data_IF_764987287400
#
_entry.id   IF_764987287400
#
_cell.length_a   1.000
_cell.length_b   1.000
_cell.length_c   1.000
_cell.angle_alpha   90.00
_cell.angle_beta   90.00
_cell.angle_gamma   90.00
#
_symmetry.space_group_name_H-M   'P 1'
#
loop_
_entity.id
_entity.type
_entity.pdbx_description
1 polymer ?
#
# COMPACT_ATOMS: atom_id res chain seq x y z
N UNK A 1 11.48 19.65 -44.64
CA UNK A 1 12.50 19.03 -43.85
C UNK A 1 12.11 18.73 -41.91
N UNK A 2 10.96 17.66 -41.81
CA UNK A 2 11.00 17.19 -40.40
C UNK A 2 12.49 16.38 -40.07
N UNK A 3 13.00 16.91 -39.06
CA UNK A 3 14.08 15.90 -39.04
C UNK A 3 13.75 14.96 -37.76
N UNK A 4 13.88 14.15 -38.32
CA UNK A 4 12.77 12.96 -37.28
C UNK A 4 13.94 12.53 -36.12
N UNK A 5 14.20 13.75 -35.20
CA UNK A 5 14.90 13.07 -33.96
C UNK A 5 14.75 11.86 -33.22
N UNK A 6 15.39 10.93 -33.66
CA UNK A 6 14.93 9.65 -33.03
C UNK A 6 15.12 9.86 -31.59
N UNK A 7 13.75 9.85 -30.87
CA UNK A 7 13.48 9.96 -29.58
C UNK A 7 13.38 7.81 -29.40
N UNK A 8 14.52 7.20 -28.43
CA UNK A 8 14.72 6.08 -28.00
C UNK A 8 14.86 5.85 -26.56
N UNK A 9 14.13 5.16 -26.11
CA UNK A 9 14.76 4.54 -24.86
C UNK A 9 15.30 3.56 -25.23
N UNK A 10 16.49 2.87 -24.33
CA UNK A 10 17.00 1.99 -24.12
C UNK A 10 17.34 1.18 -22.90
N UNK A 11 16.34 0.21 -22.21
CA UNK A 11 16.62 -0.24 -20.90
C UNK A 11 17.80 -1.35 -20.91
N UNK A 12 18.64 -1.40 -19.87
CA UNK A 12 19.57 -2.16 -19.80
C UNK A 12 18.45 -4.37 -19.17
N UNK A 13 19.23 -5.05 -18.58
CA UNK A 13 18.87 -5.78 -18.46
C UNK A 13 18.03 -6.87 -17.22
N UNK A 14 18.61 -5.41 -16.41
CA UNK A 14 18.16 -5.47 -14.94
C UNK A 14 16.24 -4.28 -15.10
N UNK A 15 16.17 -4.12 -16.11
CA UNK A 15 14.72 -3.33 -16.41
C UNK A 15 14.69 -2.05 -15.59
N UNK A 16 15.79 -1.76 -15.11
CA UNK A 16 15.76 -0.51 -14.12
C UNK A 16 16.71 0.49 -14.14
N UNK A 17 17.28 0.72 -14.93
CA UNK A 17 18.78 1.89 -15.94
C UNK A 17 18.39 1.38 -16.97
N UNK A 18 18.86 2.84 -17.69
CA UNK A 18 19.10 2.89 -19.46
C UNK A 18 19.73 3.85 -19.63
N UNK A 19 19.55 3.94 -21.13
CA UNK A 19 19.86 5.38 -21.70
C UNK A 19 18.31 5.81 -22.47
N UNK A 20 18.38 6.98 -22.39
CA UNK A 20 17.45 7.92 -22.95
C UNK A 20 18.18 8.91 -24.33
N UNK A 21 17.62 8.47 -25.73
CA UNK A 21 18.46 9.22 -26.76
C UNK A 21 17.78 9.98 -27.07
N UNK A 22 18.15 11.11 -27.85
CA UNK A 22 17.04 12.27 -28.72
C UNK A 22 18.37 12.96 -29.79
N UNK A 23 18.33 12.15 -30.18
CA UNK A 23 19.01 12.76 -31.46
C UNK A 23 20.46 11.70 -31.43
N UNK A 24 21.65 13.08 -31.17
CA UNK A 24 23.11 12.35 -31.21
C UNK A 24 23.16 12.39 -29.51
N UNK A 25 22.74 12.80 -28.98
CA UNK A 25 22.69 13.19 -27.24
C UNK A 25 22.20 11.84 -26.47
N UNK A 26 22.94 11.56 -25.07
CA UNK A 26 22.73 10.52 -24.72
C UNK A 26 22.50 10.88 -23.56
N UNK A 27 21.51 10.44 -22.41
CA UNK A 27 20.92 10.75 -21.17
C UNK A 27 20.52 9.32 -20.62
N UNK A 28 21.62 9.35 -19.05
CA UNK A 28 21.38 8.46 -17.97
C UNK A 28 20.16 8.41 -17.81
N UNK A 29 19.04 7.50 -17.67
CA UNK A 29 17.67 6.60 -17.55
C UNK A 29 17.61 6.24 -16.13
N UNK A 30 16.64 6.32 -15.54
CA UNK A 30 16.17 5.33 -14.24
C UNK A 30 14.78 4.84 -14.12
N UNK A 31 14.34 3.95 -14.19
CA UNK A 31 12.53 3.68 -13.56
C UNK A 31 13.02 3.56 -12.28
N UNK A 32 11.70 4.32 -11.35
CA UNK A 32 11.67 4.26 -10.38
C UNK A 32 9.80 4.23 -9.86
N UNK A 33 9.46 3.63 -8.66
CA UNK A 33 8.46 3.70 -8.36
C UNK A 33 7.57 5.02 -7.68
N UNK A 34 6.45 5.32 -8.25
CA UNK A 34 5.40 6.19 -7.98
C UNK A 34 4.73 6.09 -6.67
N UNK A 35 5.48 7.23 -5.56
CA UNK A 35 4.12 6.84 -4.37
C UNK A 35 2.64 6.80 -4.53
N UNK A 36 2.48 7.27 -5.63
CA UNK A 36 1.00 7.15 -5.90
C UNK A 36 0.45 6.42 -7.00
N UNK A 37 -0.81 5.37 -7.12
CA UNK A 37 -0.93 5.08 -8.75
C UNK A 37 -1.77 6.59 -9.29
N UNK A 38 -1.13 6.50 -10.36
CA UNK A 38 -1.94 7.53 -11.39
C UNK A 38 -2.56 6.85 -12.10
N UNK A 39 -4.06 7.77 -12.49
CA UNK A 39 -4.71 6.81 -13.20
C UNK A 39 -4.82 7.80 -14.74
N UNK A 40 -5.01 7.47 -15.48
CA UNK A 40 -5.03 7.62 -17.09
C UNK A 40 -6.36 7.72 -16.88
N UNK A 41 -7.14 9.21 -18.33
CA UNK A 41 -8.34 8.80 -18.62
C UNK A 41 -8.41 9.19 -20.46
N UNK A 42 -9.01 9.08 -20.72
CA UNK A 42 -9.11 9.51 -21.94
C UNK A 42 -11.16 10.07 -22.24
N UNK A 43 -11.22 11.12 -22.96
CA UNK A 43 -12.66 11.94 -22.97
C UNK A 43 -12.48 12.47 -24.39
N UNK A 44 -14.19 12.31 -25.07
CA UNK A 44 -14.15 13.32 -26.25
C UNK A 44 -14.82 14.32 -26.10
N UNK A 45 -15.39 14.45 -25.00
CA UNK A 45 -16.41 15.86 -25.21
C UNK A 45 -16.25 16.52 -22.99
N UNK A 46 -14.84 16.03 -22.31
CA UNK A 46 -14.56 16.27 -20.94
C UNK A 46 -15.21 16.16 -20.35
N UNK A 47 -16.48 15.55 -20.73
CA UNK A 47 -17.54 14.72 -19.50
C UNK A 47 -17.51 13.41 -18.89
N UNK A 48 -17.81 12.73 -20.10
CA UNK A 48 -17.26 11.26 -19.66
C UNK A 48 -15.94 11.05 -20.02
N UNK A 49 -15.13 10.52 -18.91
CA UNK A 49 -14.28 10.09 -18.96
C UNK A 49 -13.87 8.67 -18.59
N UNK A 50 -13.20 8.31 -19.80
CA UNK A 50 -12.91 6.52 -19.29
C UNK A 50 -11.61 6.09 -19.16
N UNK A 51 -11.82 5.66 -18.25
CA UNK A 51 -10.10 4.87 -17.65
C UNK A 51 -9.64 4.50 -18.83
N UNK A 52 -7.96 4.66 -18.87
CA UNK A 52 -7.18 3.82 -19.77
C UNK A 52 -5.75 2.72 -19.36
N UNK A 53 -5.55 3.49 -18.41
CA UNK A 53 -4.48 2.74 -17.65
C UNK A 53 -4.01 3.19 -15.93
N UNK A 54 -3.21 2.08 -15.42
CA UNK A 54 -2.51 2.96 -14.38
C UNK A 54 -1.25 3.09 -14.01
N UNK A 55 -1.01 4.01 -14.27
CA UNK A 55 0.81 4.35 -14.07
C UNK A 55 1.50 4.28 -12.37
N UNK A 56 1.95 3.59 -12.04
CA UNK A 56 2.85 3.57 -10.57
C UNK A 56 4.27 3.58 -10.78
N UNK A 57 4.76 3.67 -12.35
CA UNK A 57 6.67 3.84 -12.26
C UNK A 57 6.44 5.12 -13.53
N UNK A 58 7.77 6.30 -13.20
CA UNK A 58 8.10 7.02 -13.77
C UNK A 58 9.46 6.40 -14.67
N UNK A 59 9.75 7.37 -15.30
CA UNK A 59 11.59 6.96 -16.26
C UNK A 59 12.12 8.59 -15.89
N UNK A 60 13.22 8.38 -14.79
CA UNK A 60 13.91 9.72 -14.43
C UNK A 60 14.83 9.56 -15.71
N UNK A 61 14.92 10.67 -16.32
CA UNK A 61 15.92 11.30 -17.18
C UNK A 61 16.79 12.24 -16.42
N UNK A 62 18.00 12.15 -16.28
CA UNK A 62 19.24 13.16 -15.98
C UNK A 62 20.01 13.45 -16.49
N UNK A 63 21.00 14.90 -16.63
CA UNK A 63 22.21 14.91 -17.22
C UNK A 63 23.43 14.45 -16.73
N UNK A 64 24.14 13.96 -17.88
CA UNK A 64 25.95 13.80 -17.43
C UNK A 64 26.48 14.29 -16.14
N UNK A 65 26.95 13.59 -15.71
CA UNK A 65 27.18 13.52 -14.20
C UNK A 65 26.16 13.87 -12.64
N UNK A 66 25.08 13.91 -13.05
CA UNK A 66 23.88 13.80 -11.81
C UNK A 66 23.97 12.38 -11.05
N UNK A 67 23.84 12.46 -9.94
CA UNK A 67 23.97 10.87 -9.26
C UNK A 67 22.76 10.06 -9.66
N UNK A 68 22.83 8.46 -10.11
CA UNK A 68 22.26 7.89 -9.84
C UNK A 68 21.08 7.84 -8.63
N UNK A 69 20.07 7.53 -8.94
CA UNK A 69 18.99 7.58 -7.96
C UNK A 69 19.48 6.59 -6.72
N UNK A 70 20.05 6.17 -5.49
CA UNK A 70 20.54 5.52 -4.83
C UNK A 70 18.83 3.85 -4.23
N UNK A 71 17.09 4.35 -3.87
CA UNK A 71 16.33 4.00 -4.20
C UNK A 71 15.41 3.77 -5.69
N UNK A 72 15.16 2.68 -5.17
CA UNK A 72 14.02 2.45 -6.33
C UNK A 72 12.47 3.01 -6.21
N UNK A 73 11.94 3.63 -5.26
CA UNK A 73 11.03 4.22 -4.78
C UNK A 73 11.48 5.92 -4.66
N UNK A 74 10.42 6.54 -5.82
CA UNK A 74 10.47 8.03 -6.02
C UNK A 74 9.84 8.70 -4.55
N UNK A 75 10.35 9.85 -4.29
CA UNK A 75 9.91 10.44 -3.20
C UNK A 75 9.01 11.09 -3.70
N UNK A 76 8.26 11.96 -4.50
CA UNK A 76 7.27 12.74 -4.44
C UNK A 76 6.11 12.29 -5.66
N UNK A 77 5.14 12.34 -5.35
CA UNK A 77 3.63 12.55 -6.22
C UNK A 77 3.84 13.51 -7.65
N UNK A 78 3.45 13.42 -8.53
CA UNK A 78 3.18 14.30 -9.97
C UNK A 78 3.18 15.58 -9.55
N UNK A 79 1.84 15.93 -8.74
CA UNK A 79 1.39 16.96 -8.28
C UNK A 79 2.01 17.60 -7.07
N UNK A 80 2.25 19.11 -7.55
CA UNK A 80 2.83 20.14 -6.32
C UNK A 80 2.26 19.59 -4.50
N UNK A 81 1.03 19.75 -4.70
CA UNK A 81 0.57 19.05 -3.08
C UNK A 81 1.26 17.43 -2.46
N UNK A 82 1.59 16.75 -3.36
CA UNK A 82 1.57 15.53 -3.41
C UNK A 82 3.76 15.57 -3.26
N UNK A 83 4.66 16.22 -2.88
CA UNK A 83 5.30 16.73 -2.48
C UNK A 83 5.62 16.08 -1.01
N UNK A 84 6.66 15.09 -1.05
CA UNK A 84 7.17 13.82 0.14
C UNK A 84 6.23 12.98 0.47
N UNK A 85 4.90 12.81 -0.17
CA UNK A 85 3.57 11.80 -0.54
C UNK A 85 4.10 10.97 0.34
N UNK A 86 4.98 9.67 0.24
CA UNK A 86 5.13 9.09 1.41
C UNK A 86 5.21 9.67 3.05
N UNK A 87 6.00 10.40 2.89
CA UNK A 87 6.28 11.14 4.69
C UNK A 87 5.44 11.60 5.49
N UNK A 88 4.90 12.57 4.75
CA UNK A 88 3.80 14.06 4.55
C UNK A 88 2.46 13.62 4.63
N UNK A 89 2.21 12.75 4.22
CA UNK A 89 0.85 12.49 3.39
C UNK A 89 0.24 11.40 3.65
N UNK A 90 0.90 9.92 3.87
CA UNK A 90 0.65 8.57 3.62
C UNK A 90 0.68 8.43 5.26
N UNK A 91 -0.53 7.71 5.91
CA UNK A 91 -0.17 7.04 6.99
C UNK A 91 0.39 6.26 7.47
N UNK A 92 1.42 6.90 8.39
CA UNK A 92 2.69 5.52 8.52
C UNK A 92 1.83 4.39 9.20
N UNK A 93 1.87 2.88 8.80
CA UNK A 93 1.63 1.78 9.68
C UNK A 93 2.06 1.78 11.26
N UNK A 94 1.58 1.73 11.82
CA UNK A 94 1.47 1.39 13.32
C UNK A 94 2.94 0.29 13.24
N UNK A 95 3.92 0.55 13.72
CA UNK A 95 5.30 -0.54 14.14
C UNK A 95 4.57 -1.60 15.31
N UNK A 96 4.57 -2.87 14.71
CA UNK A 96 3.50 -3.64 15.41
C UNK A 96 4.63 -4.85 15.98
N UNK A 97 4.67 -5.12 17.38
CA UNK A 97 5.25 -6.11 17.88
C UNK A 97 4.93 -7.43 17.08
N UNK A 98 6.34 -8.21 16.38
CA UNK A 98 6.38 -9.40 15.69
C UNK A 98 5.55 -10.20 17.01
N UNK A 99 6.30 -10.27 17.50
CA UNK A 99 5.44 -11.94 18.35
C UNK A 99 3.89 -11.51 19.05
N UNK A 100 3.96 -10.64 18.77
CA UNK A 100 2.18 -10.57 18.64
C UNK A 100 1.38 -10.63 17.92
N UNK A 101 1.78 -10.08 16.94
CA UNK A 101 1.31 -10.97 15.22
C UNK A 101 1.62 -12.42 15.28
N UNK A 102 2.43 -12.74 15.58
CA UNK A 102 2.63 -14.30 15.61
C UNK A 102 1.80 -15.00 16.39
N UNK A 103 1.52 -14.15 17.77
CA UNK A 103 0.19 -15.13 18.18
C UNK A 103 -1.29 -15.01 18.20
N UNK A 104 -1.62 -13.13 17.48
CA UNK A 104 -2.89 -13.29 16.80
C UNK A 104 -2.85 -14.20 15.75
N UNK A 105 -1.80 -14.22 14.55
CA UNK A 105 -1.78 -15.36 13.52
C UNK A 105 -2.45 -16.61 13.74
N UNK A 106 -1.52 -17.31 14.90
CA UNK A 106 -1.54 -18.93 15.37
C UNK A 106 -3.02 -19.04 16.37
N UNK A 107 -3.96 -17.97 16.67
CA UNK A 107 -4.98 -18.05 17.41
C UNK A 107 -6.20 -17.70 16.07
N UNK A 108 -5.78 -17.20 14.94
CA UNK A 108 -6.50 -17.59 13.91
C UNK A 108 -6.49 -18.68 13.40
N UNK A 109 -5.48 -18.91 13.30
CA UNK A 109 -5.42 -19.96 12.50
C UNK A 109 -6.06 -21.46 13.24
N UNK A 110 -5.49 -21.71 14.72
CA UNK A 110 -6.34 -22.30 15.63
C UNK A 110 -8.27 -22.20 15.61
N UNK A 111 -8.62 -20.92 15.64
CA UNK A 111 -10.03 -20.88 15.28
C UNK A 111 -10.61 -20.96 13.95
N UNK A 112 -9.62 -21.19 12.80
CA UNK A 112 -10.41 -21.28 11.22
C UNK A 112 -10.37 -22.70 11.26
N UNK A 113 -9.49 -23.50 11.87
CA UNK A 113 -9.51 -24.86 12.54
C UNK A 113 -10.73 -25.51 13.25
N UNK A 114 -11.22 -24.86 13.49
CA UNK A 114 -12.48 -24.78 14.77
C UNK A 114 -12.39 -25.69 16.28
N UNK A 115 -10.88 -24.75 16.27
CA UNK A 115 -10.32 -24.68 17.68
C UNK A 115 -11.00 -23.35 19.03
N UNK A 116 -10.58 -23.50 19.99
CA UNK A 116 -11.15 -22.52 20.78
C UNK A 116 -9.77 -21.59 20.80
N UNK A 117 -9.87 -20.09 20.86
CA UNK A 117 -9.49 -19.32 21.20
C UNK A 117 -8.14 -18.84 22.42
N UNK A 118 -7.14 -19.32 22.41
CA UNK A 118 -6.50 -19.22 24.19
C UNK A 118 -6.32 -17.84 24.31
N UNK A 119 -6.96 -18.06 26.02
CA UNK A 119 -7.39 -16.96 27.19
C UNK A 119 -8.70 -16.37 26.90
N UNK A 120 -9.57 -16.83 25.96
CA UNK A 120 -10.71 -16.99 26.43
C UNK A 120 -11.55 -17.69 27.93
N UNK A 121 -11.44 -16.87 29.06
CA UNK A 121 -12.33 -16.91 30.44
C UNK A 121 -13.50 -17.75 30.66
N UNK A 122 -13.89 -18.54 29.70
CA UNK A 122 -15.50 -19.39 29.34
C UNK A 122 -15.67 -19.15 30.66
N UNK A 123 -14.78 -19.82 32.02
CA UNK A 123 -15.10 -20.06 33.04
C UNK A 123 -15.73 -18.58 33.72
N UNK A 124 -15.16 -17.13 33.37
CA UNK A 124 -15.66 -16.02 33.59
C UNK A 124 -17.25 -15.51 33.41
N UNK A 125 -17.10 -16.13 32.17
CA UNK A 125 -18.69 -15.71 31.30
C UNK A 125 -19.66 -16.64 31.91
N UNK A 126 -19.06 -18.18 31.77
CA UNK A 126 -20.22 -19.03 33.00
C UNK A 126 -20.77 -19.09 33.84
N UNK A 127 -19.79 -18.22 34.50
CA UNK A 127 -19.68 -17.90 36.24
C UNK A 127 -20.99 -16.69 36.36
N UNK A 128 -20.48 -15.73 35.49
CA UNK A 128 -21.18 -14.44 35.19
C UNK A 128 -22.99 -15.10 35.04
N UNK A 129 -23.24 -16.07 33.77
CA UNK A 129 -24.29 -16.63 33.72
C UNK A 129 -24.52 -17.78 34.81
N UNK A 130 -24.24 -18.01 35.36
CA UNK A 130 -24.78 -18.91 36.84
C UNK A 130 -25.36 -17.60 37.93
N UNK A 131 -24.43 -17.04 38.03
CA UNK A 131 -24.70 -15.72 39.08
C UNK A 131 -26.14 -14.91 38.55
N UNK A 132 -25.73 -14.53 37.20
CA UNK A 132 -27.50 -14.46 37.30
C UNK A 132 -28.60 -15.16 36.85
N UNK A 133 -28.72 -16.09 36.83
CA UNK A 133 -29.41 -17.06 36.85
C UNK A 133 -30.45 -17.26 38.77
N UNK A 134 -29.36 -17.80 38.95
CA UNK A 134 -29.76 -17.51 40.82
C UNK A 134 -29.99 -16.48 40.70
N UNK A 135 -29.91 -15.16 40.93
CA UNK A 135 -30.47 -13.91 41.25
C UNK A 135 -31.94 -13.64 40.92
N UNK A 136 -32.13 -14.65 39.46
CA UNK A 136 -33.43 -14.07 38.77
C UNK A 136 -34.69 -15.35 39.78
N UNK A 137 -34.04 -15.92 39.61
CA UNK A 137 -34.51 -17.89 40.31
C UNK A 137 -35.21 -17.09 41.97
N UNK A 138 -34.01 -16.01 42.77
CA UNK A 138 -34.39 -15.45 44.19
C UNK A 138 -35.66 -14.36 43.95
N UNK A 139 -35.28 -13.94 42.75
CA UNK A 139 -36.54 -12.46 42.31
C UNK A 139 -38.10 -13.41 42.49
N UNK A 140 -38.36 -14.08 41.47
CA UNK A 140 -39.34 -14.65 41.65
C UNK A 140 -40.05 -15.22 43.13
N UNK A 141 -39.32 -15.99 43.75
CA UNK A 141 -39.48 -16.69 44.72
C UNK A 141 -40.43 -15.58 46.02
N UNK A 142 -39.50 -14.38 46.13
CA UNK A 142 -40.45 -13.33 47.11
C UNK A 142 -41.41 -12.50 46.20
N UNK A 143 -42.35 -12.96 44.85
CA UNK A 143 -43.21 -12.83 44.40
C UNK A 143 -44.64 -13.30 44.74
N UNK A 144 -44.87 -14.39 45.42
CA UNK A 144 -45.79 -14.66 46.04
C UNK A 144 -46.73 -14.53 47.51
#
# INVERSE_FOLDING_TARGET
MHVLYQKVLCLTEDGKSGTFVIGDEHFPASLLNLPCIVESYKTYDDSVLIKTADVGQIIMVREEGDPAPDVVEYRHGLTPPMRDARRRRFRREPDLNPELVRRVERDLQNILAGGTAENIDILSFLFSISFKKEHHLATVHERK
#
